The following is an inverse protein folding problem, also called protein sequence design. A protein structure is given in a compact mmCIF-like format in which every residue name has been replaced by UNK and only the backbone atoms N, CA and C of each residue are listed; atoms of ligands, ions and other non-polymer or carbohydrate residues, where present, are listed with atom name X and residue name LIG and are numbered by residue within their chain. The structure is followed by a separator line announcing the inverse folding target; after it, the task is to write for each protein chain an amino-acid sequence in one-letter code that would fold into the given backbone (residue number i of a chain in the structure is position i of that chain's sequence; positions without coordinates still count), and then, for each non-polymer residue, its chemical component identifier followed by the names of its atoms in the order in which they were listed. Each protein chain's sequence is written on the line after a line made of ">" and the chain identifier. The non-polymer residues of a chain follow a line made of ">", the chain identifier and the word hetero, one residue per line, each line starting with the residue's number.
data_IF_729002075854
#
_entry.id   IF_729002075854
#
_cell.length_a   1.000
_cell.length_b   1.000
_cell.length_c   1.000
_cell.angle_alpha   90.00
_cell.angle_beta   90.00
_cell.angle_gamma   90.00
#
_symmetry.space_group_name_H-M   'P 1'
#
loop_
_entity.id
_entity.type
_entity.pdbx_description
1 polymer ?
#
# COMPACT_ATOMS: atom_id res chain seq x y z
N UNK A 1 18.52 -17.83 4.32
CA UNK A 1 17.60 -16.49 5.33
C UNK A 1 18.62 -16.27 6.35
N UNK A 2 19.39 -17.35 6.78
CA UNK A 2 19.65 -16.76 8.45
C UNK A 2 20.97 -15.71 8.62
N UNK A 3 21.23 -15.32 7.17
CA UNK A 3 22.03 -13.84 7.18
C UNK A 3 21.39 -12.62 6.97
N UNK A 4 20.08 -12.62 6.43
CA UNK A 4 18.84 -11.65 5.86
C UNK A 4 19.31 -10.53 7.05
N UNK A 5 19.46 -9.26 6.62
CA UNK A 5 19.79 -7.73 7.42
C UNK A 5 20.72 -7.88 8.05
N UNK A 6 21.79 -9.07 7.70
CA UNK A 6 23.25 -8.83 8.86
C UNK A 6 24.05 -8.50 7.91
N UNK A 7 24.76 -7.55 8.35
CA UNK A 7 26.37 -7.22 7.56
C UNK A 7 27.08 -8.51 6.70
N UNK A 8 27.64 -8.01 5.26
CA UNK A 8 27.69 -8.82 4.31
C UNK A 8 27.02 -10.26 4.17
N UNK A 9 25.31 -10.18 4.72
CA UNK A 9 24.36 -11.25 4.35
C UNK A 9 23.76 -10.46 3.41
N UNK A 10 22.52 -11.47 3.23
CA UNK A 10 21.46 -10.73 2.47
C UNK A 10 20.59 -9.02 2.43
N UNK A 11 19.98 -9.40 1.41
CA UNK A 11 19.20 -8.11 1.73
C UNK A 11 18.12 -7.78 2.25
N UNK A 12 17.29 -7.70 2.89
CA UNK A 12 16.02 -7.46 3.51
C UNK A 12 14.86 -7.28 2.87
N UNK A 13 15.22 -6.86 1.14
CA UNK A 13 14.21 -6.93 0.24
C UNK A 13 15.06 -7.55 -0.64
N UNK A 14 14.03 -7.63 -1.55
CA UNK A 14 14.12 -8.68 -3.20
C UNK A 14 15.81 -7.17 -3.95
N UNK A 15 16.82 -7.94 -4.41
CA UNK A 15 18.16 -7.05 -4.52
C UNK A 15 18.43 -7.58 -6.00
N UNK A 16 18.50 -6.86 -7.17
CA UNK A 16 18.79 -7.59 -8.58
C UNK A 16 20.01 -8.20 -8.42
N UNK A 17 20.90 -7.59 -8.03
CA UNK A 17 22.52 -8.28 -7.54
C UNK A 17 22.93 -9.61 -6.83
N UNK A 18 21.81 -9.96 -5.88
CA UNK A 18 21.68 -10.70 -5.02
C UNK A 18 21.33 -12.19 -5.65
N UNK A 19 20.34 -12.06 -6.55
CA UNK A 19 19.43 -13.13 -7.62
C UNK A 19 19.20 -12.92 -8.52
N UNK A 20 18.94 -13.94 -9.71
CA UNK A 20 18.36 -13.64 -10.96
C UNK A 20 16.57 -13.54 -10.89
N UNK A 21 16.25 -14.06 -9.77
CA UNK A 21 14.63 -14.59 -9.15
C UNK A 21 14.59 -12.73 -8.82
N UNK A 22 15.24 -12.30 -8.49
CA UNK A 22 15.10 -10.74 -8.19
C UNK A 22 15.13 -9.70 -9.30
N UNK A 23 13.94 -9.69 -9.78
CA UNK A 23 13.44 -8.77 -11.13
C UNK A 23 13.91 -7.50 -11.30
N UNK A 24 13.68 -7.13 -10.14
CA UNK A 24 13.37 -5.23 -9.88
C UNK A 24 14.02 -5.36 -8.35
N UNK A 25 14.64 -4.44 -8.33
CA UNK A 25 14.89 -3.65 -6.37
C UNK A 25 14.01 -3.27 -5.71
N UNK A 26 13.69 -3.81 -4.33
CA UNK A 26 12.61 -3.05 -3.77
C UNK A 26 13.25 -2.31 -2.64
N UNK A 27 12.32 -1.52 -1.66
CA UNK A 27 12.51 -0.81 -0.18
C UNK A 27 11.61 0.28 -0.46
N UNK A 28 11.50 1.45 -0.41
CA UNK A 28 10.31 2.08 -1.14
C UNK A 28 8.77 1.27 -1.41
N UNK A 29 7.99 1.68 -0.95
CA UNK A 29 6.61 0.91 -1.46
C UNK A 29 5.90 1.64 -2.57
N UNK A 30 5.13 0.95 -3.62
CA UNK A 30 4.17 1.52 -4.24
C UNK A 30 5.02 1.67 -5.91
N UNK A 31 6.06 1.08 -6.02
CA UNK A 31 7.02 0.75 -7.08
C UNK A 31 6.41 -0.07 -8.33
N UNK A 32 6.28 -1.26 -7.53
CA UNK A 32 6.11 -2.70 -8.27
C UNK A 32 4.82 -2.22 -9.24
N UNK A 33 4.17 -1.82 -9.44
CA UNK A 33 2.78 -1.52 -10.73
C UNK A 33 4.21 -0.91 -12.11
N UNK A 34 4.45 0.38 -11.60
CA UNK A 34 5.44 1.31 -12.76
C UNK A 34 6.41 0.52 -13.05
N UNK A 35 7.31 -0.21 -12.21
CA UNK A 35 7.99 -0.70 -12.64
C UNK A 35 7.85 -2.21 -13.30
N UNK A 36 6.68 -3.01 -12.56
CA UNK A 36 5.83 -4.22 -14.18
C UNK A 36 5.87 -3.56 -15.38
N UNK A 37 5.07 -2.29 -15.51
CA UNK A 37 4.50 -1.26 -16.69
C UNK A 37 6.08 -1.18 -18.05
N UNK A 38 6.90 -1.04 -16.93
CA UNK A 38 8.67 -0.69 -17.53
C UNK A 38 8.66 -2.03 -18.36
N UNK A 39 8.98 -3.16 -17.43
CA UNK A 39 9.18 -4.29 -18.03
C UNK A 39 8.04 -5.18 -18.65
N UNK A 40 7.01 -4.75 -18.82
CA UNK A 40 5.98 -5.24 -20.04
C UNK A 40 6.00 -4.24 -21.14
N UNK A 41 6.85 -3.16 -21.44
CA UNK A 41 7.02 -2.51 -22.69
C UNK A 41 7.91 -2.60 -22.83
N UNK A 42 9.17 -2.99 -21.95
CA UNK A 42 10.72 -3.43 -22.52
C UNK A 42 10.51 -4.69 -22.72
N UNK A 43 9.86 -5.78 -22.77
CA UNK A 43 9.31 -6.95 -22.88
C UNK A 43 8.93 -7.00 -24.74
N UNK A 44 8.09 -6.48 -24.80
CA UNK A 44 7.21 -5.95 -26.00
C UNK A 44 8.22 -5.43 -27.06
N UNK A 45 9.00 -4.19 -26.46
CA UNK A 45 9.90 -3.89 -27.24
C UNK A 45 10.98 -4.70 -28.19
N UNK A 46 11.50 -5.64 -27.40
CA UNK A 46 12.37 -6.61 -27.60
C UNK A 46 11.49 -7.83 -28.13
N UNK A 47 10.45 -7.68 -28.55
CA UNK A 47 9.66 -9.40 -29.35
C UNK A 47 9.64 -10.47 -28.07
N UNK A 48 9.73 -10.24 -26.63
CA UNK A 48 9.89 -10.89 -26.05
C UNK A 48 7.94 -11.52 -25.68
N UNK A 49 7.88 -12.54 -25.06
CA UNK A 49 6.90 -13.11 -24.96
C UNK A 49 6.30 -13.88 -22.98
N UNK A 50 7.66 -13.63 -22.43
CA UNK A 50 7.52 -13.42 -21.15
C UNK A 50 6.19 -13.11 -20.10
N UNK A 51 5.76 -13.27 -19.39
CA UNK A 51 4.54 -12.66 -18.71
C UNK A 51 5.56 -11.64 -17.59
N UNK A 52 4.59 -10.26 -17.18
CA UNK A 52 4.64 -9.82 -16.07
C UNK A 52 4.13 -9.89 -14.84
N UNK A 53 4.41 -9.93 -13.99
CA UNK A 53 3.60 -9.97 -12.72
C UNK A 53 3.64 -9.09 -11.53
N UNK A 54 3.14 -8.06 -10.77
CA UNK A 54 3.57 -7.18 -10.12
C UNK A 54 2.46 -7.62 -9.13
N UNK A 55 3.01 -7.45 -7.48
CA UNK A 55 2.58 -8.21 -6.37
C UNK A 55 2.72 -6.68 -5.84
N UNK A 56 1.26 -6.17 -5.03
CA UNK A 56 1.03 -4.68 -4.18
C UNK A 56 0.37 -5.45 -3.45
N UNK A 57 0.87 -4.34 -2.43
CA UNK A 57 -0.38 -4.46 -0.71
C UNK A 57 -1.20 -3.09 -0.80
N UNK A 58 -2.30 -3.80 -0.07
CA UNK A 58 -3.42 -2.59 0.11
C UNK A 58 -3.03 -1.26 0.59
N UNK A 59 -1.94 -1.37 1.40
CA UNK A 59 -1.38 -0.30 1.83
C UNK A 59 -0.21 0.77 0.88
N UNK A 60 0.10 -0.18 -0.05
CA UNK A 60 1.18 0.38 -0.94
C UNK A 60 0.20 0.76 -2.29
N UNK A 61 -1.32 0.40 -2.24
CA UNK A 61 -1.98 1.18 -3.28
C UNK A 61 -2.55 2.61 -3.11
N UNK A 62 -2.18 3.12 -1.82
CA UNK A 62 -2.74 4.70 -1.49
C UNK A 62 -1.71 5.32 -2.21
N UNK A 63 -0.54 4.95 -2.65
CA UNK A 63 0.28 6.37 -3.00
C UNK A 63 0.15 6.81 -4.33
N UNK A 64 0.15 7.84 -4.63
CA UNK A 64 0.06 8.64 -6.07
C UNK A 64 0.67 7.48 -7.45
N UNK A 65 1.94 7.78 -7.07
CA UNK A 65 2.24 6.38 -7.82
C UNK A 65 1.56 5.29 -8.79
N UNK A 66 1.14 4.72 -7.76
CA UNK A 66 0.16 3.50 -7.64
C UNK A 66 -0.78 3.83 -8.54
N UNK A 67 -1.58 4.67 -8.62
CA UNK A 67 -2.63 5.20 -9.31
C UNK A 67 -1.95 5.87 -10.68
N UNK A 68 -1.09 6.49 -10.58
CA UNK A 68 -0.19 6.93 -12.34
C UNK A 68 -0.20 5.20 -12.80
N UNK A 69 0.44 4.88 -12.29
CA UNK A 69 1.12 3.04 -13.00
C UNK A 69 -0.26 2.74 -13.81
N UNK A 70 -0.92 2.48 -12.88
CA UNK A 70 -2.21 2.07 -13.13
C UNK A 70 -3.22 2.79 -13.84
N UNK A 71 -3.00 3.84 -13.86
CA UNK A 71 -3.97 4.50 -15.00
C UNK A 71 -2.94 4.35 -16.34
N UNK A 72 -1.44 4.83 -16.30
CA UNK A 72 -0.82 4.00 -17.67
C UNK A 72 -0.89 3.00 -18.37
N UNK A 73 -1.26 2.30 -16.85
CA UNK A 73 -1.32 0.75 -17.73
C UNK A 73 -2.50 0.08 -18.53
N UNK A 74 -3.29 1.08 -18.01
CA UNK A 74 -4.38 1.02 -18.46
C UNK A 74 -4.59 1.47 -19.89
N UNK A 75 -4.08 3.03 -19.84
CA UNK A 75 -3.97 3.85 -21.50
C UNK A 75 -3.04 3.01 -22.61
N UNK A 76 -1.89 1.85 -22.02
CA UNK A 76 -1.16 1.25 -22.73
C UNK A 76 -1.42 0.16 -23.80
N UNK A 77 -3.23 -0.50 -22.58
CA UNK A 77 -3.38 -2.24 -22.99
C UNK A 77 -3.06 -2.66 -22.34
N UNK A 78 -1.45 -2.71 -21.47
CA UNK A 78 -0.29 -3.59 -21.24
C UNK A 78 -0.97 -4.49 -20.95
N UNK A 79 -0.34 -6.12 -21.50
CA UNK A 79 0.26 -7.26 -21.33
C UNK A 79 0.78 -7.48 -19.76
N UNK A 80 0.19 -7.41 -18.72
CA UNK A 80 0.61 -7.57 -17.17
C UNK A 80 0.17 -7.85 -16.54
N UNK A 81 0.19 -8.81 -15.24
CA UNK A 81 -1.09 -9.07 -14.27
C UNK A 81 -0.33 -7.52 -12.58
N UNK A 82 -1.14 -7.56 -12.37
CA UNK A 82 -1.55 -6.65 -11.10
C UNK A 82 -1.86 -7.66 -10.07
N UNK A 83 -1.36 -8.38 -8.86
CA UNK A 83 -1.69 -8.90 -7.51
C UNK A 83 -2.30 -8.13 -6.62
N UNK A 84 -3.46 -7.27 -6.18
CA UNK A 84 -3.60 -6.61 -5.13
C UNK A 84 -3.54 -7.65 -3.86
N UNK A 85 -2.82 -8.37 -3.19
CA UNK A 85 -2.32 -8.11 -1.91
C UNK A 85 -3.18 -7.60 -0.64
N UNK A 86 -4.50 -7.79 -0.40
CA UNK A 86 -5.00 -6.97 0.83
C UNK A 86 -5.40 -7.91 1.76
N UNK A 87 -4.46 -7.86 3.10
CA UNK A 87 -4.87 -8.08 4.61
C UNK A 87 -5.58 -7.45 4.97
N UNK A 88 -5.99 -6.10 4.68
CA UNK A 88 -6.64 -4.54 5.67
C UNK A 88 -5.80 -4.26 6.54
N UNK A 89 -4.51 -3.99 6.17
CA UNK A 89 -3.88 -3.40 7.36
C UNK A 89 -2.33 -2.68 6.83
N UNK A 90 -2.30 -1.44 6.96
CA UNK A 90 -1.10 -0.87 6.58
C UNK A 90 0.13 -1.43 7.35
N UNK A 91 1.20 -1.06 6.93
CA UNK A 91 2.37 -0.88 7.49
C UNK A 91 2.78 -0.35 8.63
N UNK A 92 2.94 -0.77 9.95
CA UNK A 92 3.21 -0.60 11.21
C UNK A 92 1.82 -0.06 11.61
N UNK A 93 1.40 -0.51 13.12
CA UNK A 93 0.16 0.09 13.26
C UNK A 93 -0.04 1.33 13.70
N UNK A 94 -0.80 2.08 12.67
CA UNK A 94 -1.43 3.27 12.90
C UNK A 94 -2.70 3.46 13.94
N UNK A 95 -1.81 3.22 14.95
CA UNK A 95 -2.47 2.64 16.42
C UNK A 95 -3.51 3.90 16.72
N UNK A 96 -4.36 3.93 16.20
CA UNK A 96 -5.52 4.43 17.08
C UNK A 96 -5.67 4.06 18.17
N UNK A 97 -6.59 4.37 18.91
CA UNK A 97 -6.99 3.96 20.67
C UNK A 97 -7.44 2.74 21.08
N UNK A 98 -7.93 2.36 20.02
CA UNK A 98 -8.77 1.27 19.93
C UNK A 98 -8.30 -0.23 18.46
N UNK A 99 -7.31 -0.19 17.96
CA UNK A 99 -6.86 -1.25 17.35
C UNK A 99 -6.12 -0.93 16.53
N UNK A 100 -5.76 -1.78 15.07
CA UNK A 100 -5.28 -1.58 13.90
C UNK A 100 -6.60 -1.08 13.08
N UNK A 101 -5.66 0.00 12.13
CA UNK A 101 -6.75 0.93 11.43
C UNK A 101 -6.08 0.00 9.12
N UNK A 102 -7.39 -0.29 8.92
CA UNK A 102 -7.36 -0.06 7.52
C UNK A 102 -6.69 1.01 6.81
N UNK A 103 -5.71 0.78 5.53
CA UNK A 103 -5.31 1.52 5.07
C UNK A 103 -6.27 2.95 4.24
N UNK A 104 -5.56 3.63 4.86
CA UNK A 104 -6.66 5.23 4.49
C UNK A 104 -6.75 5.48 2.78
N UNK A 105 -8.03 4.98 2.44
CA UNK A 105 -8.38 5.39 0.78
C UNK A 105 -9.58 4.80 0.63
N UNK A 106 -10.27 5.88 -0.30
CA UNK A 106 -11.69 5.33 -0.68
C UNK A 106 -11.47 4.24 -1.53
N UNK A 107 -10.61 3.93 -2.20
CA UNK A 107 -10.49 2.87 -3.32
C UNK A 107 -10.60 1.22 -2.81
N UNK A 108 -10.23 1.27 -1.33
CA UNK A 108 -10.22 -0.34 -0.74
C UNK A 108 -11.78 -0.36 -0.35
N UNK A 109 -12.51 0.77 0.20
CA UNK A 109 -13.62 0.89 1.10
C UNK A 109 -15.06 0.65 -0.51
N UNK A 110 -14.03 1.30 -1.66
CA UNK A 110 -14.97 1.61 -2.83
C UNK A 110 -14.64 0.43 -4.07
N UNK A 111 -14.04 -0.73 -3.73
CA UNK A 111 -14.11 -1.85 -4.15
C UNK A 111 -14.81 -2.92 -3.20
N UNK A 112 -14.88 -2.91 -1.89
CA UNK A 112 -15.80 -3.64 -0.55
C UNK A 112 -16.82 -2.93 -1.38
N UNK A 113 -17.32 -1.81 -1.65
CA UNK A 113 -18.55 -1.06 -1.78
C UNK A 113 -19.37 -1.63 -3.09
N UNK A 114 -18.51 -1.62 -3.98
CA UNK A 114 -18.88 -2.12 -5.35
C UNK A 114 -19.10 -3.53 -5.40
N UNK A 115 -18.49 -4.78 -4.29
CA UNK A 115 -18.55 -6.41 -4.09
C UNK A 115 -20.10 -6.29 -3.14
N UNK A 116 -20.38 -5.00 -2.15
CA UNK A 116 -21.24 -5.72 -1.08
C UNK A 116 -22.67 -5.11 -1.65
N UNK A 117 -22.86 -4.67 -2.70
CA UNK A 117 -24.14 -3.99 -3.66
C UNK A 117 -24.25 -5.69 -4.58
N UNK A 118 -25.77 -6.35 -3.73
CA UNK A 118 -26.50 -7.59 -4.77
C UNK A 118 -26.83 -7.42 -5.91
N UNK A 119 -26.83 -6.39 -6.55
CA UNK A 119 -27.45 -5.89 -8.53
C UNK A 119 -26.27 -6.91 -9.57
N UNK A 120 -25.12 -6.76 -8.76
CA UNK A 120 -24.08 -7.21 -9.85
C UNK A 120 -24.26 -8.80 -10.53
N UNK A 121 -24.76 -9.54 -9.35
CA UNK A 121 -24.90 -10.89 -9.47
C UNK A 121 -26.62 -11.36 -10.68
N UNK A 122 -27.59 -10.59 -10.30
CA UNK A 122 -28.69 -10.53 -11.06
C UNK A 122 -28.28 -9.68 -12.49
N UNK A 123 -27.70 -8.76 -12.93
CA UNK A 123 -27.22 -8.32 -14.01
C UNK A 123 -26.47 -9.21 -15.13
N UNK A 124 -25.72 -10.09 -14.12
CA UNK A 124 -24.60 -11.17 -14.72
C UNK A 124 -25.86 -12.17 -15.26
N UNK A 125 -26.89 -12.97 -14.77
CA UNK A 125 -27.45 -13.87 -15.11
C UNK A 125 -28.87 -13.09 -16.31
N UNK A 126 -29.36 -11.48 -16.22
CA UNK A 126 -29.93 -11.28 -17.18
C UNK A 126 -29.01 -11.16 -18.44
N UNK A 127 -27.42 -10.22 -18.52
CA UNK A 127 -27.19 -10.56 -19.28
C UNK A 127 -26.28 -12.11 -20.11
N UNK A 128 -26.33 -12.96 -19.68
CA UNK A 128 -26.43 -14.53 -20.28
C UNK A 128 -27.71 -14.62 -21.24
N UNK A 129 -29.18 -14.18 -20.56
CA UNK A 129 -29.75 -14.56 -21.67
C UNK A 129 -30.19 -13.38 -22.83
N UNK A 130 -29.62 -12.26 -22.59
CA UNK A 130 -29.76 -11.26 -24.12
C UNK A 130 -28.08 -11.51 -24.86
N UNK A 131 -27.34 -12.29 -24.64
CA UNK A 131 -26.50 -12.73 -25.55
C UNK A 131 -26.66 -14.03 -26.96
N UNK A 132 -27.94 -14.35 -25.87
CA UNK A 132 -28.27 -15.44 -27.18
C UNK A 132 -29.08 -15.07 -28.05
N UNK A 133 -29.23 -13.85 -28.63
CA UNK A 133 -30.79 -13.56 -28.85
C UNK A 133 -29.85 -12.23 -29.98
N UNK A 134 -28.54 -11.42 -29.68
CA UNK A 134 -27.87 -10.58 -30.84
C UNK A 134 -26.82 -11.47 -31.38
N UNK A 135 -27.06 -10.88 -32.79
CA UNK A 135 -25.93 -11.99 -33.81
C UNK A 135 -25.27 -10.11 -34.60
N UNK A 136 -24.30 -10.11 -34.70
CA UNK A 136 -23.55 -9.70 -35.28
C UNK A 136 -23.37 -8.18 -34.80
N UNK A 137 -22.52 -6.91 -35.59
CA UNK A 137 -21.47 -6.45 -34.71
C UNK A 137 -20.90 -6.12 -33.80
N UNK A 138 -22.37 -6.12 -32.67
CA UNK A 138 -22.29 -5.53 -31.64
C UNK A 138 -21.09 -6.70 -30.67
N UNK A 139 -20.86 -8.19 -31.32
CA UNK A 139 -20.16 -9.49 -30.31
C UNK A 139 -18.71 -8.99 -29.55
N UNK A 140 -18.15 -7.60 -31.05
CA UNK A 140 -16.93 -7.41 -30.62
C UNK A 140 -16.85 -6.26 -29.42
N UNK A 141 -17.81 -5.60 -29.17
CA UNK A 141 -17.82 -4.44 -28.41
C UNK A 141 -18.79 -5.27 -27.14
N UNK A 142 -19.61 -6.33 -27.08
CA UNK A 142 -19.91 -7.17 -25.88
C UNK A 142 -18.29 -8.31 -25.41
N UNK A 143 -17.84 -8.48 -26.57
CA UNK A 143 -16.90 -9.40 -26.07
C UNK A 143 -15.82 -8.06 -25.45
N UNK A 144 -15.36 -7.23 -25.73
CA UNK A 144 -14.49 -6.49 -25.20
C UNK A 144 -15.09 -5.89 -23.65
N UNK A 145 -16.35 -5.48 -23.22
CA UNK A 145 -17.17 -5.32 -22.39
C UNK A 145 -17.32 -6.28 -21.39
N UNK A 146 -17.23 -7.72 -21.71
CA UNK A 146 -17.39 -9.42 -21.07
C UNK A 146 -15.35 -9.35 -20.85
N UNK A 147 -14.70 -8.80 -21.36
CA UNK A 147 -13.42 -8.98 -21.32
C UNK A 147 -12.73 -8.10 -20.10
N UNK A 148 -13.37 -6.55 -20.43
CA UNK A 148 -13.11 -6.03 -19.31
C UNK A 148 -13.99 -6.44 -18.23
N UNK A 149 -15.24 -6.73 -18.02
CA UNK A 149 -15.82 -7.26 -17.14
C UNK A 149 -15.04 -8.78 -16.18
N UNK A 150 -14.28 -9.06 -16.98
CA UNK A 150 -13.19 -10.30 -16.97
C UNK A 150 -12.31 -10.20 -16.16
N UNK A 151 -11.55 -9.02 -16.71
CA UNK A 151 -10.30 -8.16 -15.75
C UNK A 151 -10.26 -7.58 -14.55
N UNK A 152 -11.72 -7.72 -14.41
CA UNK A 152 -12.67 -7.37 -13.02
C UNK A 152 -13.33 -8.36 -12.78
N UNK A 153 -13.18 -9.88 -13.33
CA UNK A 153 -13.85 -10.78 -12.79
C UNK A 153 -13.09 -11.39 -11.89
N UNK A 154 -13.00 -11.45 -10.58
CA UNK A 154 -14.20 -12.08 -9.52
C UNK A 154 -14.11 -11.64 -8.40
N UNK A 155 -15.04 -11.71 -6.95
CA UNK A 155 -15.02 -11.01 -6.21
C UNK A 155 -13.43 -11.39 -5.32
N UNK A 156 -12.77 -10.67 -4.38
CA UNK A 156 -11.78 -11.28 -3.60
C UNK A 156 -11.63 -12.60 -3.42
N UNK A 157 -10.52 -13.51 -3.95
CA UNK A 157 -9.84 -14.46 -3.83
C UNK A 157 -9.46 -14.49 -2.56
N UNK A 158 -9.64 -15.89 -1.88
CA UNK A 158 -9.11 -16.31 -0.83
C UNK A 158 -8.06 -16.21 -1.30
N UNK A 159 -6.64 -15.67 -0.83
CA UNK A 159 -5.29 -15.34 -0.61
C UNK A 159 -4.35 -16.69 0.19
N UNK A 160 -5.43 -17.41 0.56
CA UNK A 160 -4.53 -18.97 1.35
C UNK A 160 -5.04 -20.59 0.60
N UNK A 161 -5.78 -19.92 -0.07
CA UNK A 161 -6.57 -21.46 -1.39
C UNK A 161 -5.40 -21.31 -2.56
N UNK A 162 -3.95 -22.32 -2.14
CA UNK A 162 -3.60 -22.51 -3.16
C UNK A 162 -4.08 -23.31 -4.45
N UNK A 163 -4.79 -24.23 -4.11
CA UNK A 163 -5.16 -24.78 -5.33
C UNK A 163 -5.98 -23.48 -6.67
N UNK A 164 -6.68 -22.84 -6.09
CA UNK A 164 -7.66 -21.66 -6.47
C UNK A 164 -6.80 -20.85 -7.12
N UNK A 165 -5.34 -19.77 -6.18
CA UNK A 165 -4.47 -19.13 -6.98
C UNK A 165 -4.01 -19.92 -8.11
N UNK A 166 -3.55 -21.16 -8.02
CA UNK A 166 -2.57 -21.57 -8.83
C UNK A 166 -4.21 -22.00 -10.38
N UNK A 167 -4.98 -22.04 -10.44
CA UNK A 167 -6.07 -22.22 -11.26
C UNK A 167 -6.71 -21.26 -11.61
N UNK A 168 -6.53 -19.94 -11.17
CA UNK A 168 -6.88 -18.51 -11.39
C UNK A 168 -5.65 -18.20 -12.79
N UNK A 169 -4.55 -18.04 -11.94
CA UNK A 169 -3.38 -17.96 -12.55
C UNK A 169 -3.00 -18.52 -13.71
N UNK A 170 -3.27 -20.03 -13.59
CA UNK A 170 -3.28 -20.65 -15.09
C UNK A 170 -4.05 -20.33 -16.15
N UNK A 171 -5.50 -19.65 -15.73
CA UNK A 171 -6.25 -19.22 -16.44
C UNK A 171 -5.76 -17.67 -17.23
N UNK A 172 -5.42 -16.85 -16.13
CA UNK A 172 -4.86 -15.49 -16.96
C UNK A 172 -3.81 -15.87 -17.69
N UNK A 173 -3.00 -16.73 -17.67
CA UNK A 173 -1.77 -17.49 -18.28
C UNK A 173 -2.37 -17.66 -19.49
N UNK A 174 -3.64 -18.37 -19.68
CA UNK A 174 -3.86 -19.04 -21.09
C UNK A 174 -4.41 -17.99 -21.86
N UNK A 175 -5.29 -17.04 -21.03
CA UNK A 175 -6.34 -16.34 -21.54
C UNK A 175 -5.36 -15.39 -22.51
N UNK A 176 -5.93 -14.68 -23.63
CA UNK A 176 -5.53 -13.26 -24.30
C UNK A 176 -6.07 -12.35 -23.84
N UNK A 177 -5.59 -11.37 -23.13
CA UNK A 177 -6.31 -10.37 -22.30
C UNK A 177 -5.87 -9.14 -23.42
N UNK A 178 -6.98 -8.40 -23.71
CA UNK A 178 -6.33 -7.07 -24.15
C UNK A 178 -5.88 -6.22 -22.98
N UNK A 179 -5.27 -5.79 -22.25
CA UNK A 179 -4.79 -4.90 -21.29
C UNK A 179 -4.30 -6.04 -20.17
N UNK A 180 -4.09 -4.88 -19.36
CA UNK A 180 -3.69 -4.91 -17.73
C UNK A 180 -4.89 -5.83 -16.56
N UNK A 181 -4.80 -7.01 -16.19
CA UNK A 181 -5.57 -7.89 -15.41
C UNK A 181 -5.19 -7.28 -13.98
N UNK A 182 -6.34 -7.13 -13.43
CA UNK A 182 -6.28 -6.98 -11.57
C UNK A 182 -7.05 -7.60 -10.88
N UNK A 183 -5.93 -8.94 -9.93
CA UNK A 183 -6.25 -10.06 -9.37
C UNK A 183 -6.47 -9.48 -7.47
N UNK A 184 -7.45 -9.15 -7.24
CA UNK A 184 -7.89 -8.66 -5.68
C UNK A 184 -7.58 -10.02 -4.81
N UNK A 185 -6.68 -10.54 -4.10
CA UNK A 185 -6.54 -11.85 -3.22
C UNK A 185 -6.58 -10.58 -1.64
N UNK A 186 -7.68 -11.51 -1.17
CA UNK A 186 -8.00 -10.94 0.37
C UNK A 186 -7.08 -12.12 1.17
N UNK A 187 -5.73 -11.26 2.36
CA UNK A 187 -4.54 -12.51 3.08
C UNK A 187 -5.29 -11.98 4.52
N UNK A 188 -4.61 -12.53 5.19
CA UNK A 188 -4.82 -12.43 6.51
C UNK A 188 -2.86 -12.02 7.23
N UNK A 189 -3.04 -10.92 7.62
CA UNK A 189 -1.52 -10.64 8.37
C UNK A 189 -1.07 -11.58 9.15
N UNK A 190 0.28 -11.46 9.51
CA UNK A 190 0.81 -12.99 10.23
C UNK A 190 0.05 -14.07 10.35
N UNK A 191 -0.66 -14.17 9.72
CA UNK A 191 -1.12 -16.00 9.24
C UNK A 191 -0.04 -17.05 9.46
N UNK A 192 -0.54 -18.62 10.17
CA UNK A 192 0.55 -19.62 10.20
C UNK A 192 1.22 -19.12 11.53
N UNK A 193 1.48 -18.18 12.23
CA UNK A 193 2.11 -17.90 13.50
C UNK A 193 1.88 -16.82 14.36
N UNK A 194 0.98 -17.86 15.01
CA UNK A 194 0.18 -17.86 16.58
C UNK A 194 0.15 -16.17 17.24
N UNK A 195 1.57 -16.03 17.42
CA UNK A 195 2.16 -14.72 18.11
C UNK A 195 1.72 -13.08 17.14
N UNK A 196 2.10 -13.97 15.85
CA UNK A 196 1.79 -12.60 14.81
C UNK A 196 0.46 -12.32 15.05
N UNK A 197 -0.45 -13.42 14.96
CA UNK A 197 -1.65 -13.23 14.77
C UNK A 197 -2.80 -12.56 15.94
N UNK A 198 -2.13 -12.66 16.59
CA UNK A 198 -2.63 -12.34 18.32
C UNK A 198 -1.67 -10.60 18.69
N UNK A 199 -0.47 -10.27 18.13
CA UNK A 199 -0.28 -9.08 17.95
C UNK A 199 -1.20 -7.59 17.40
N UNK A 200 -0.88 -6.86 17.73
CA UNK A 200 -1.66 -5.73 17.78
C UNK A 200 -0.93 -4.71 16.03
N UNK A 201 0.11 -5.91 15.75
CA UNK A 201 1.04 -4.72 14.29
C UNK A 201 0.95 -5.57 13.60
N UNK A 202 0.74 -7.57 14.08
CA UNK A 202 1.17 -8.11 13.08
C UNK A 202 2.44 -8.87 13.43
N UNK A 203 3.08 -8.12 13.80
CA UNK A 203 5.16 -8.25 13.67
C UNK A 203 5.10 -7.66 12.55
N UNK A 204 4.42 -6.08 12.01
CA UNK A 204 5.08 -5.55 11.26
C UNK A 204 6.54 -5.17 11.00
N UNK A 205 6.98 -4.83 12.48
CA UNK A 205 8.34 -4.30 12.90
C UNK A 205 8.28 -4.91 14.23
N UNK A 206 9.24 -5.87 14.20
CA UNK A 206 9.93 -7.01 15.25
C UNK A 206 11.72 -6.55 15.37
N UNK A 207 11.94 -6.69 16.19
CA UNK A 207 13.55 -6.52 17.06
C UNK A 207 13.41 -8.23 16.79
N UNK A 208 14.83 -8.52 16.75
CA UNK A 208 15.35 -9.61 17.27
C UNK A 208 14.27 -10.69 18.34
N UNK A 209 13.85 -11.95 17.49
CA UNK A 209 12.99 -12.40 18.83
C UNK A 209 13.16 -13.92 18.63
N UNK A 210 12.73 -14.35 19.07
CA UNK A 210 12.56 -16.06 19.75
C UNK A 210 11.65 -16.44 18.44
N UNK A 211 11.45 -17.67 17.24
CA UNK A 211 10.48 -17.63 16.61
C UNK A 211 9.45 -18.61 17.47
N UNK A 212 10.09 -19.68 18.33
CA UNK A 212 9.29 -20.62 18.96
C UNK A 212 8.62 -19.69 19.97
N UNK A 213 8.48 -18.97 20.78
CA UNK A 213 8.19 -18.48 21.67
C UNK A 213 7.66 -17.05 21.65
N UNK A 214 7.64 -16.63 20.61
CA UNK A 214 7.46 -15.34 19.96
C UNK A 214 7.99 -13.76 20.87
N UNK A 215 9.06 -14.38 21.59
CA UNK A 215 9.55 -13.55 22.78
C UNK A 215 10.70 -12.12 22.15
N UNK A 216 10.18 -11.01 22.09
CA UNK A 216 11.28 -9.85 21.86
C UNK A 216 12.54 -9.74 22.51
N UNK A 217 13.87 -9.91 21.93
CA UNK A 217 14.86 -9.45 22.85
C UNK A 217 15.48 -7.80 22.70
N UNK A 218 14.31 -7.51 23.53
CA UNK A 218 14.22 -6.14 24.19
C UNK A 218 15.41 -5.51 24.63
N UNK A 219 17.00 -5.25 24.30
CA UNK A 219 17.76 -4.98 24.95
C UNK A 219 17.37 -3.68 25.95
N UNK A 220 17.65 -3.29 27.12
CA UNK A 220 17.28 -2.07 27.57
C UNK A 220 17.82 -0.78 27.59
N UNK A 221 17.51 0.14 26.62
CA UNK A 221 18.02 0.94 26.52
C UNK A 221 17.71 2.12 27.58
N UNK A 222 19.22 2.91 27.80
CA UNK A 222 19.22 3.56 29.30
C UNK A 222 18.47 4.96 29.16
N UNK A 223 17.84 5.36 28.14
CA UNK A 223 17.54 6.55 27.52
C UNK A 223 16.30 6.55 26.76
N UNK A 224 14.79 7.11 26.60
CA UNK A 224 14.08 7.12 25.23
C UNK A 224 14.47 7.22 23.90
N UNK A 225 14.09 6.97 22.95
CA UNK A 225 14.03 6.84 22.06
C UNK A 225 13.70 8.54 21.32
N UNK A 226 14.86 8.99 20.60
CA UNK A 226 14.07 10.37 19.58
C UNK A 226 12.87 10.57 19.58
N UNK A 227 12.03 9.51 19.00
CA UNK A 227 10.61 9.47 18.26
C UNK A 227 9.93 9.06 19.46
N UNK A 228 9.92 9.64 20.96
CA UNK A 228 9.11 9.30 22.22
C UNK A 228 9.75 10.68 22.95
N UNK A 229 10.82 11.29 22.68
CA UNK A 229 10.77 12.72 23.30
C UNK A 229 10.26 13.74 22.34
N UNK A 230 10.62 13.23 20.87
CA UNK A 230 9.60 14.25 19.87
C UNK A 230 8.58 14.57 20.37
N UNK A 231 7.21 13.20 20.51
CA UNK A 231 6.03 12.79 20.64
C UNK A 231 5.33 13.76 22.08
N UNK A 232 6.44 13.50 22.61
CA UNK A 232 6.09 14.48 24.02
C UNK A 232 6.01 15.35 24.49
N UNK A 233 7.28 16.14 23.84
CA UNK A 233 6.96 16.99 23.29
C UNK A 233 6.48 17.97 22.58
N UNK A 234 6.00 17.71 21.61
CA UNK A 234 4.87 18.34 20.63
C UNK A 234 3.54 18.34 21.72
N UNK A 235 3.47 17.02 22.15
CA UNK A 235 2.26 16.82 23.09
C UNK A 235 2.22 17.92 23.59
N UNK A 236 3.12 18.33 25.06
CA UNK A 236 3.28 19.31 25.61
C UNK A 236 2.78 20.79 25.08
N UNK A 237 3.29 21.04 23.84
CA UNK A 237 2.94 21.94 23.27
C UNK A 237 2.10 22.71 22.59
N UNK A 238 1.68 21.05 22.21
CA UNK A 238 -0.39 20.85 21.79
C UNK A 238 -1.11 21.00 22.84
N UNK A 239 -0.79 20.89 24.09
CA UNK A 239 -1.96 21.06 25.66
C UNK A 239 -2.15 22.60 25.86
N UNK A 240 -0.59 23.62 25.39
CA UNK A 240 -0.76 25.05 25.10
C UNK A 240 -1.22 25.72 23.97
N UNK A 241 -1.19 25.15 22.70
CA UNK A 241 -1.63 25.11 21.38
C UNK A 241 -2.55 24.94 21.03
N UNK A 242 -3.88 25.47 20.83
CA UNK A 242 -5.16 24.74 20.21
C UNK A 242 -4.43 24.50 18.34
N UNK A 243 -4.23 25.44 18.11
CA UNK A 243 -3.63 25.74 16.83
C UNK A 243 -2.72 24.41 15.86
N UNK A 244 -1.74 23.54 16.92
CA UNK A 244 -1.14 22.30 16.46
C UNK A 244 -1.84 21.13 16.40
N UNK A 245 -1.19 20.64 15.43
CA UNK A 245 -1.59 19.53 14.52
C UNK A 245 -0.90 18.64 13.94
N UNK A 246 -0.76 17.57 14.01
CA UNK A 246 -0.09 16.42 13.59
C UNK A 246 -0.32 15.28 12.52
N UNK A 247 0.83 15.13 11.67
CA UNK A 247 0.27 14.79 10.48
C UNK A 247 1.65 13.26 9.92
N UNK A 248 0.74 12.62 9.77
CA UNK A 248 2.16 11.18 9.25
C UNK A 248 1.53 10.80 7.70
N UNK A 249 2.44 10.05 7.38
CA UNK A 249 2.21 8.80 6.08
C UNK A 249 2.48 7.67 6.56
N UNK A 250 1.53 7.04 7.22
CA UNK A 250 0.92 5.58 7.28
C UNK A 250 1.92 5.08 8.60
N UNK A 251 2.97 6.29 9.35
CA UNK A 251 3.97 5.76 9.98
C UNK A 251 3.49 6.28 11.40
N UNK A 252 2.55 6.07 11.97
CA UNK A 252 2.21 6.80 13.63
C UNK A 252 2.61 6.02 14.65
N UNK A 253 3.00 4.91 14.20
CA UNK A 253 4.13 4.21 15.62
C UNK A 253 5.22 4.50 15.22
N UNK A 254 5.88 4.48 14.13
CA UNK A 254 7.38 4.93 14.01
C UNK A 254 7.58 6.82 13.84
N UNK A 255 7.03 7.49 14.02
CA UNK A 255 7.13 9.01 14.62
C UNK A 255 6.88 9.12 15.85
N UNK A 256 5.67 8.37 16.57
CA UNK A 256 5.69 8.04 17.48
C UNK A 256 4.12 9.08 17.72
N UNK A 257 3.71 9.44 16.43
CA UNK A 257 1.82 10.07 16.66
C UNK A 257 1.16 9.69 16.80
N UNK A 258 1.32 8.12 16.75
CA UNK A 258 0.03 7.21 17.94
C UNK A 258 -0.22 7.82 19.30
N UNK A 259 1.28 8.62 19.92
CA UNK A 259 0.51 9.31 20.98
C UNK A 259 -0.13 10.13 21.31
N UNK A 260 0.15 11.40 19.71
CA UNK A 260 -0.47 12.53 19.59
C UNK A 260 -1.83 12.01 19.47
N UNK A 261 -1.77 11.16 18.57
CA UNK A 261 -3.43 11.00 18.24
C UNK A 261 -4.25 10.35 19.53
N UNK A 262 -3.87 9.92 20.38
CA UNK A 262 -4.23 9.14 21.68
C UNK A 262 -4.90 10.63 22.69
N UNK A 263 -3.90 11.44 22.07
CA UNK A 263 -4.24 12.53 23.02
C UNK A 263 -5.38 13.63 22.82
N UNK A 264 -5.02 13.95 21.36
CA UNK A 264 -5.96 14.64 20.55
C UNK A 264 -6.05 13.74 19.29
N UNK A 265 -7.13 13.45 19.51
CA UNK A 265 -7.83 12.65 17.92
C UNK A 265 -8.53 13.24 16.94
N UNK A 266 -8.85 14.73 17.09
CA UNK A 266 -9.16 15.37 15.93
C UNK A 266 -8.05 16.24 15.46
N UNK A 267 -6.84 16.30 15.78
CA UNK A 267 -5.72 16.54 15.51
C UNK A 267 -4.93 16.36 14.79
N UNK A 268 -5.04 15.08 14.74
CA UNK A 268 -3.92 14.16 14.32
C UNK A 268 -4.48 13.35 12.73
N UNK A 269 -3.70 13.71 11.99
CA UNK A 269 -4.27 13.32 10.57
C UNK A 269 -3.21 12.05 9.63
N UNK A 270 -3.63 11.05 9.46
CA UNK A 270 -3.09 9.70 8.83
C UNK A 270 -3.75 10.08 6.78
N UNK A 271 -2.45 10.47 6.36
CA UNK A 271 -2.95 10.54 4.87
C UNK A 271 -2.15 8.98 4.28
N UNK A 272 -1.85 8.07 4.75
CA UNK A 272 -2.04 6.57 4.22
C UNK A 272 -0.39 6.81 3.78
N UNK A 273 0.06 6.25 2.70
CA UNK A 273 1.33 6.23 2.01
C UNK A 273 1.63 7.02 1.25
N UNK A 274 1.76 8.20 1.50
CA UNK A 274 1.10 9.45 0.57
C UNK A 274 1.80 10.62 0.79
N UNK A 275 2.78 11.20 0.88
CA UNK A 275 4.29 12.26 1.33
C UNK A 275 4.29 13.04 0.80
N UNK A 276 3.60 13.10 -0.46
CA UNK A 276 4.03 14.19 -1.34
C UNK A 276 2.20 14.83 -0.71
N UNK A 277 1.32 13.95 -0.51
CA UNK A 277 -0.13 14.46 0.10
C UNK A 277 0.31 14.89 1.52
N UNK A 278 0.85 14.74 2.14
CA UNK A 278 0.99 14.71 3.45
C UNK A 278 1.67 16.32 3.48
N UNK A 279 3.02 16.71 2.67
CA UNK A 279 3.19 18.00 2.77
C UNK A 279 2.86 19.05 2.19
N UNK A 280 1.82 18.61 1.15
CA UNK A 280 1.18 19.55 0.60
C UNK A 280 -0.49 19.91 1.62
N UNK A 281 -0.87 18.42 2.38
CA UNK A 281 -2.04 18.85 3.38
C UNK A 281 -1.41 19.64 4.22
N UNK A 282 -0.24 19.46 4.91
CA UNK A 282 0.63 20.41 5.97
C UNK A 282 0.05 22.17 5.34
N UNK A 283 0.83 22.08 4.02
CA UNK A 283 0.68 23.53 3.73
C UNK A 283 -0.70 24.22 3.32
N UNK A 284 -1.26 23.32 3.34
CA UNK A 284 -3.02 23.76 3.00
C UNK A 284 -3.38 24.17 4.43
N UNK A 285 -2.87 23.11 5.37
CA UNK A 285 -3.16 24.12 7.30
C UNK A 285 -2.84 24.72 7.00
N UNK A 286 -1.74 25.00 7.27
CA UNK A 286 -0.88 26.23 7.55
C UNK A 286 -1.60 27.84 6.78
N UNK A 287 -2.38 27.86 5.64
CA UNK A 287 -3.21 28.23 5.16
C UNK A 287 -4.22 28.91 5.76
N UNK A 288 -4.84 27.99 6.78
CA UNK A 288 -6.26 28.05 7.53
C UNK A 288 -5.50 28.38 8.22
N UNK A 289 -4.16 28.98 8.67
CA UNK A 289 -3.63 29.50 9.87
C UNK A 289 -3.81 28.47 11.27
N UNK A 290 -3.68 27.23 10.84
CA UNK A 290 -2.85 26.00 11.72
C UNK A 290 -1.45 26.20 12.04
N UNK A 291 -0.91 25.23 12.96
CA UNK A 291 0.58 24.96 13.28
C UNK A 291 0.85 23.49 13.01
N UNK A 292 0.90 23.17 11.18
CA UNK A 292 1.11 21.88 11.21
C UNK A 292 2.56 20.89 11.33
N UNK A 293 2.44 20.16 12.42
CA UNK A 293 3.82 19.06 12.02
C UNK A 293 3.74 17.64 11.44
N UNK A 294 4.65 17.67 10.49
CA UNK A 294 4.75 16.88 9.31
C UNK A 294 5.36 15.95 9.54
N UNK A 295 5.34 14.52 10.32
CA UNK A 295 6.35 13.89 10.51
C UNK A 295 6.73 12.97 9.46
N UNK A 296 7.85 12.74 8.92
CA UNK A 296 8.20 11.65 7.69
C UNK A 296 9.36 11.03 7.92
N UNK A 297 9.89 10.15 7.79
CA UNK A 297 11.03 9.68 7.78
C UNK A 297 12.05 10.22 6.45
N UNK A 298 13.28 10.13 7.20
CA UNK A 298 14.31 11.35 6.14
C UNK A 298 14.68 10.40 4.92
N UNK A 299 14.55 8.64 4.58
CA UNK A 299 14.27 8.23 2.79
C UNK A 299 12.90 8.79 2.45
N UNK A 300 11.61 8.84 3.53
CA UNK A 300 10.48 8.68 2.68
C UNK A 300 10.20 10.47 2.32
N UNK A 301 11.02 11.18 2.84
CA UNK A 301 10.32 12.64 2.30
C UNK A 301 11.15 13.18 1.00
N UNK A 302 12.04 12.43 0.48
CA UNK A 302 12.79 12.01 -0.74
C UNK A 302 11.45 11.84 -1.75
N UNK A 303 10.32 11.50 -1.25
CA UNK A 303 9.23 11.23 -2.32
C UNK A 303 8.35 12.77 -1.94
N UNK A 304 8.30 13.59 -1.52
CA UNK A 304 8.00 15.08 -1.25
C UNK A 304 8.99 15.94 -1.50
N UNK A 305 9.88 15.47 -2.05
CA UNK A 305 10.86 16.64 -2.22
C UNK A 305 10.47 17.98 -3.02
N UNK A 306 9.72 17.89 -3.90
CA UNK A 306 8.87 19.11 -4.77
C UNK A 306 8.00 19.55 -3.97
N UNK A 307 6.79 19.45 -3.24
CA UNK A 307 6.30 20.08 -2.43
C UNK A 307 6.85 20.76 -1.09
N UNK A 308 7.94 19.75 -0.73
CA UNK A 308 8.50 20.60 0.46
C UNK A 308 9.22 21.78 0.09
N UNK A 309 10.02 21.77 -0.89
CA UNK A 309 10.38 22.72 -1.63
C UNK A 309 9.54 24.15 -2.17
N UNK A 310 8.72 23.51 -2.31
CA UNK A 310 7.33 24.71 -3.10
C UNK A 310 6.67 25.22 -1.64
N UNK A 311 6.41 24.70 -0.35
CA UNK A 311 5.75 24.76 0.36
C UNK A 311 6.79 24.98 1.87
N UNK A 312 7.69 24.92 2.08
CA UNK A 312 8.55 25.05 2.66
C UNK A 312 8.37 26.55 3.42
N UNK A 313 8.17 27.83 2.65
CA UNK A 313 8.23 29.21 3.13
C UNK A 313 6.82 29.59 4.24
N UNK A 314 5.84 28.75 3.87
CA UNK A 314 4.65 28.59 4.94
C UNK A 314 5.45 28.50 6.32
N UNK A 315 5.45 29.19 6.85
CA UNK A 315 5.79 29.68 8.47
C UNK A 315 5.81 28.85 9.52
N UNK A 316 5.29 28.06 9.18
CA UNK A 316 4.52 26.89 10.41
C UNK A 316 4.69 25.22 9.79
N UNK A 317 5.12 24.81 8.89
CA UNK A 317 5.80 23.67 8.29
C UNK A 317 6.48 23.20 9.08
N UNK A 318 6.47 22.47 10.13
CA UNK A 318 7.39 21.57 11.14
C UNK A 318 7.42 20.37 9.78
N UNK A 319 8.79 19.88 9.37
CA UNK A 319 9.10 18.42 9.28
C UNK A 319 10.27 17.79 10.18
N UNK A 320 9.49 16.90 10.99
CA UNK A 320 10.86 16.42 11.44
C UNK A 320 11.51 15.13 10.85
N UNK A 321 12.98 14.95 10.86
CA UNK A 321 13.43 13.91 10.45
C UNK A 321 13.80 12.60 11.05
N UNK A 322 13.24 11.51 11.30
CA UNK A 322 13.88 10.30 11.73
C UNK A 322 15.08 9.92 10.94
N UNK A 323 16.23 9.77 11.56
CA UNK A 323 17.04 8.94 10.58
C UNK A 323 16.68 7.24 10.95
N UNK A 324 16.29 6.49 10.00
CA UNK A 324 16.26 4.84 10.20
C UNK A 324 17.46 4.25 9.79
#
# INVERSE_FOLDING_TARGET
>A
MHTIRQTNGLAGFTKRSESEYDCFGTGHSSTTISAGLGMAVGRDLKGRKNKVVAVIGDGAMTAGQAYEAMNNAGYLDSDMIVILNDNKQVSLPTATLDGPVPPVGALSSALSRLQSNRPLRELREVAKGVTKQIGGPMHELAAKVDEYARGLISGPVDGHSIDDLVAILKEVKSTKSTGPVLIHVVTEKGRGYPYAEKAADKYHGVAKFDPATGKQLKVSAKTQSYTTYFAEALIAEAEVDKNIVAIHAAMGGGTGLNLFLRRFPARCFDVGIAEQHAVTFAAGLACEGLKPFCAIYSSFLQRAYDQARQYLHFSSLAIVFDEA
#
